data_IF_745120898623
#
_entry.id   IF_745120898623
#
_cell.length_a   1.000
_cell.length_b   1.000
_cell.length_c   1.000
_cell.angle_alpha   90.00
_cell.angle_beta   90.00
_cell.angle_gamma   90.00
#
_symmetry.space_group_name_H-M   'P 1'
#
loop_
_entity.id
_entity.type
_entity.pdbx_description
1 polymer ?
#
# COMPACT_ATOMS: atom_id res chain seq x y z
N UNK A 1 15.37 -15.79 -3.38
CA UNK A 1 16.24 -15.98 -2.85
C UNK A 1 17.60 -14.85 -3.48
N UNK A 2 17.61 -14.58 -4.31
CA UNK A 2 18.77 -13.55 -5.00
C UNK A 2 18.45 -11.70 -4.52
N UNK A 3 17.20 -11.73 -4.30
CA UNK A 3 16.10 -10.42 -3.88
C UNK A 3 16.77 -10.24 -2.14
N UNK A 4 16.61 -11.83 -1.82
CA UNK A 4 16.86 -11.92 -0.18
C UNK A 4 17.71 -11.34 0.09
N UNK A 5 19.29 -12.13 -0.44
CA UNK A 5 20.99 -12.19 -0.32
C UNK A 5 21.07 -10.38 -0.63
N UNK A 6 20.91 -9.56 -1.70
CA UNK A 6 20.87 -8.19 -2.39
C UNK A 6 20.12 -7.35 -0.92
N UNK A 7 19.11 -7.82 -0.64
CA UNK A 7 18.53 -7.08 1.06
C UNK A 7 19.35 -7.06 1.68
N UNK A 8 19.60 -8.56 2.26
CA UNK A 8 20.53 -8.55 3.76
C UNK A 8 21.89 -7.94 3.39
N UNK A 9 22.67 -8.16 2.03
CA UNK A 9 23.77 -7.57 2.00
C UNK A 9 24.13 -6.07 1.98
N UNK A 10 22.54 -5.39 1.85
CA UNK A 10 22.53 -3.70 1.86
C UNK A 10 22.54 -3.66 3.16
N UNK A 11 21.68 -4.05 3.74
CA UNK A 11 21.24 -4.33 5.18
C UNK A 11 22.46 -4.03 6.67
N UNK A 12 23.44 -5.10 6.18
CA UNK A 12 24.33 -5.47 6.77
C UNK A 12 25.87 -4.26 7.06
N UNK A 13 25.68 -3.64 5.84
CA UNK A 13 26.67 -2.76 5.00
C UNK A 13 25.62 -0.94 5.73
N UNK A 14 24.71 -1.17 6.21
CA UNK A 14 23.97 0.12 6.50
C UNK A 14 23.85 0.77 5.68
N UNK A 15 23.25 0.47 4.33
CA UNK A 15 23.19 1.03 3.05
C UNK A 15 21.40 1.33 3.09
N UNK A 16 20.68 0.68 3.79
CA UNK A 16 19.35 0.40 3.85
C UNK A 16 19.04 0.04 5.20
N UNK A 17 17.81 0.72 5.92
CA UNK A 17 17.42 0.60 7.06
C UNK A 17 16.35 -0.25 7.24
N UNK A 18 15.52 -0.66 6.20
CA UNK A 18 14.12 -1.45 5.77
C UNK A 18 14.09 -1.95 3.83
N UNK A 19 12.92 -2.96 4.00
CA UNK A 19 12.60 -3.14 2.90
C UNK A 19 11.20 -2.80 1.91
N UNK A 20 10.94 -1.97 0.77
CA UNK A 20 9.59 -1.83 0.23
C UNK A 20 9.49 -2.71 -0.80
N UNK A 21 9.05 -3.95 -0.23
CA UNK A 21 8.76 -4.62 -1.69
C UNK A 21 7.46 -4.53 -2.31
N UNK A 22 7.24 -4.59 -3.07
CA UNK A 22 6.20 -4.54 -4.62
C UNK A 22 6.32 -5.16 -5.66
N UNK A 23 5.83 -5.25 -6.36
CA UNK A 23 5.89 -6.73 -7.63
C UNK A 23 4.49 -6.22 -8.81
N UNK A 24 4.78 -6.47 -10.27
CA UNK A 24 3.84 -6.56 -11.41
C UNK A 24 3.10 -7.76 -11.15
N UNK A 25 1.94 -7.81 -11.56
CA UNK A 25 1.42 -9.47 -11.24
C UNK A 25 2.02 -10.30 -12.27
N UNK A 26 3.09 -11.27 -11.98
CA UNK A 26 3.05 -12.70 -12.78
C UNK A 26 2.63 -13.55 -12.51
N UNK A 27 1.79 -14.01 -13.73
CA UNK A 27 0.77 -15.28 -13.98
C UNK A 27 -0.80 -14.93 -13.08
N UNK A 28 -0.89 -14.81 -11.65
CA UNK A 28 -1.99 -14.59 -10.90
C UNK A 28 -1.48 -13.12 -10.03
N UNK A 29 -2.71 -13.24 -9.13
CA UNK A 29 -1.87 -12.66 -7.95
C UNK A 29 -1.58 -13.39 -6.76
N UNK A 30 -2.08 -14.34 -6.79
CA UNK A 30 -1.92 -15.19 -5.79
C UNK A 30 -0.47 -15.99 -5.93
N UNK A 31 -0.06 -16.36 -6.91
CA UNK A 31 1.31 -16.93 -7.43
C UNK A 31 2.67 -15.67 -7.10
N UNK A 32 1.97 -14.67 -7.48
CA UNK A 32 3.01 -13.43 -7.30
C UNK A 32 3.05 -13.11 -5.71
N UNK A 33 2.15 -12.80 -5.01
CA UNK A 33 2.12 -12.81 -3.46
C UNK A 33 2.75 -13.99 -2.88
N UNK A 34 2.71 -15.38 -3.18
CA UNK A 34 3.39 -16.48 -2.61
C UNK A 34 5.17 -16.41 -2.75
N UNK A 35 5.46 -15.79 -4.38
CA UNK A 35 7.13 -15.20 -4.47
C UNK A 35 7.31 -13.93 -3.45
N UNK A 36 6.57 -13.19 -2.86
CA UNK A 36 6.89 -12.24 -2.39
C UNK A 36 7.14 -12.90 -0.87
N UNK A 37 6.04 -13.71 -0.33
CA UNK A 37 5.83 -13.88 0.92
C UNK A 37 7.02 -14.81 0.98
N UNK A 38 7.86 -15.63 0.00
CA UNK A 38 8.81 -16.35 0.22
C UNK A 38 10.27 -15.94 0.48
N UNK A 39 9.86 -14.77 -0.89
CA UNK A 39 11.51 -13.68 -0.12
C UNK A 39 11.28 -13.20 1.10
N UNK A 40 10.38 -12.70 2.09
CA UNK A 40 10.12 -12.42 3.07
C UNK A 40 10.04 -13.31 4.44
N UNK A 41 9.49 -14.63 4.22
CA UNK A 41 10.26 -15.52 5.06
C UNK A 41 11.75 -15.91 5.10
N UNK A 42 12.55 -15.54 4.06
CA UNK A 42 13.48 -15.98 3.78
C UNK A 42 14.64 -15.16 4.40
N UNK A 43 13.75 -13.70 4.53
CA UNK A 43 14.83 -12.25 4.97
C UNK A 43 14.35 -12.82 6.62
N UNK A 44 13.42 -12.74 7.56
CA UNK A 44 12.93 -13.26 8.46
C UNK A 44 13.15 -14.30 9.03
N UNK A 45 13.42 -15.97 8.62
CA UNK A 45 13.39 -16.64 9.45
C UNK A 45 15.21 -17.26 9.16
N UNK A 46 15.38 -17.08 7.96
CA UNK A 46 16.66 -17.38 7.81
C UNK A 46 18.18 -16.73 7.92
N UNK A 47 17.67 -15.19 7.41
CA UNK A 47 18.57 -13.77 7.61
C UNK A 47 18.39 -13.58 8.71
N UNK A 48 17.73 -13.50 9.73
CA UNK A 48 17.10 -12.40 10.71
C UNK A 48 16.96 -11.14 10.67
N UNK A 49 16.24 -10.91 9.58
CA UNK A 49 16.47 -9.41 9.22
C UNK A 49 15.21 -8.79 10.00
N UNK A 50 16.17 -7.90 10.91
CA UNK A 50 15.05 -6.78 12.03
C UNK A 50 14.68 -5.84 11.21
N UNK A 51 14.98 -5.71 9.87
CA UNK A 51 14.77 -4.16 8.85
C UNK A 51 13.51 -3.96 8.79
N UNK A 52 12.89 -2.80 8.85
CA UNK A 52 11.58 -2.64 8.87
C UNK A 52 10.92 -3.24 7.10
N UNK A 53 9.69 -4.22 6.91
CA UNK A 53 9.75 -4.50 5.40
C UNK A 53 8.37 -3.62 5.30
N UNK A 54 7.85 -2.99 4.79
CA UNK A 54 6.67 -2.96 3.90
C UNK A 54 6.31 -3.32 2.90
N UNK A 55 5.33 -4.21 2.66
CA UNK A 55 4.85 -5.02 1.54
C UNK A 55 3.75 -4.95 1.01
N UNK A 56 3.46 -4.30 -0.47
CA UNK A 56 2.49 -3.87 -1.13
C UNK A 56 1.74 -5.00 -1.73
N UNK A 57 0.65 -5.69 -1.18
CA UNK A 57 -0.77 -6.68 -1.41
C UNK A 57 -1.40 -6.49 -2.75
N UNK A 58 -1.71 -7.30 -3.31
CA UNK A 58 -1.70 -7.54 -4.41
C UNK A 58 -3.41 -7.78 -4.57
N UNK A 59 -3.92 -6.51 -5.26
CA UNK A 59 -5.57 -7.06 -5.95
C UNK A 59 -5.78 -8.25 -6.15
N UNK A 60 -6.82 -8.46 -5.78
CA UNK A 60 -6.95 -10.00 -6.09
C UNK A 60 -6.22 -11.14 -5.32
N UNK A 61 -5.32 -10.91 -4.55
CA UNK A 61 -4.93 -12.08 -3.89
C UNK A 61 -5.79 -12.54 -2.74
N UNK A 62 -5.62 -14.18 -2.77
CA UNK A 62 -6.57 -14.80 -1.50
C UNK A 62 -6.35 -14.60 -0.63
N UNK A 63 -7.51 -14.47 1.02
CA UNK A 63 -7.50 -13.90 2.33
C UNK A 63 -5.96 -14.45 2.98
N UNK A 64 -6.06 -15.80 2.75
CA UNK A 64 -5.02 -16.59 3.46
C UNK A 64 -3.60 -16.27 2.89
N UNK A 65 -2.71 -15.78 2.08
CA UNK A 65 -1.79 -14.96 1.19
C UNK A 65 -1.68 -13.99 2.18
N UNK A 66 -3.01 -13.06 2.26
CA UNK A 66 -2.81 -11.52 2.90
C UNK A 66 -2.33 -11.69 4.21
N UNK A 67 -2.89 -12.47 5.11
CA UNK A 67 -2.33 -12.75 5.70
C UNK A 67 -0.91 -13.74 6.01
N UNK A 68 -0.91 -14.33 5.79
CA UNK A 68 0.98 -14.85 5.82
C UNK A 68 1.60 -13.67 5.12
N UNK A 69 1.15 -13.13 4.68
CA UNK A 69 2.04 -11.64 3.89
C UNK A 69 2.23 -10.67 5.23
N UNK A 70 0.98 -10.61 6.34
CA UNK A 70 1.12 -9.19 7.11
C UNK A 70 1.62 -10.29 8.21
N UNK A 71 2.09 -11.75 9.01
CA UNK A 71 2.96 -11.96 9.23
C UNK A 71 4.38 -11.62 9.28
N UNK A 72 4.67 -11.69 7.59
CA UNK A 72 6.28 -11.28 7.70
C UNK A 72 6.61 -9.63 7.85
N UNK A 73 5.79 -8.76 7.44
CA UNK A 73 5.62 -7.28 6.95
C UNK A 73 5.10 -6.34 8.32
N UNK A 74 6.07 -5.45 8.37
CA UNK A 74 5.38 -4.45 9.23
C UNK A 74 4.46 -3.64 9.17
N UNK A 75 4.26 -2.96 7.74
CA UNK A 75 3.09 -2.89 7.22
C UNK A 75 2.92 -3.29 5.84
N UNK A 76 1.50 -3.56 5.82
CA UNK A 76 0.94 -3.43 4.07
C UNK A 76 0.42 -2.31 3.84
N UNK A 77 0.19 -2.22 2.23
CA UNK A 77 -0.13 -1.30 1.20
C UNK A 77 -1.56 -1.61 0.23
N UNK A 78 -2.33 -1.44 0.15
CA UNK A 78 -3.06 -1.48 -1.27
C UNK A 78 -3.37 -0.35 -1.68
N UNK A 79 -2.66 -0.47 -3.24
CA UNK A 79 -2.98 0.83 -3.57
C UNK A 79 -4.62 1.48 -4.18
N UNK A 80 -4.77 2.40 -3.79
CA UNK A 80 -6.45 2.74 -4.72
C UNK A 80 -5.99 2.97 -5.57
N UNK A 81 -5.24 3.87 -6.05
CA UNK A 81 -4.64 4.41 -7.88
C UNK A 81 -5.29 5.73 -7.68
N UNK A 82 -6.89 5.79 -8.42
CA UNK A 82 -7.32 6.72 -8.40
C UNK A 82 -8.54 7.11 -7.35
N UNK A 83 -9.16 8.21 -7.63
CA UNK A 83 -9.98 8.67 -6.37
C UNK A 83 -11.19 8.32 -6.81
N UNK A 84 -11.45 8.14 -8.42
CA UNK A 84 -12.95 7.41 -8.75
C UNK A 84 -13.30 6.33 -9.41
N UNK A 85 -14.22 5.67 -9.06
CA UNK A 85 -14.94 4.52 -9.75
C UNK A 85 -14.34 4.31 -11.73
N UNK A 86 -14.80 6.11 -11.59
CA UNK A 86 -15.35 6.34 -13.18
C UNK A 86 -13.25 6.44 -13.62
N UNK A 87 -12.48 7.10 -12.75
CA UNK A 87 -11.35 7.07 -13.18
C UNK A 87 -10.44 5.51 -13.13
N UNK A 88 -11.03 4.68 -12.14
CA UNK A 88 -10.31 3.20 -12.15
C UNK A 88 -10.57 2.48 -13.55
N UNK A 89 -11.89 2.58 -13.90
CA UNK A 89 -12.84 1.77 -14.93
C UNK A 89 -11.51 2.17 -16.09
N UNK A 90 -11.50 3.48 -16.17
CA UNK A 90 -11.16 4.41 -17.54
C UNK A 90 -9.20 4.02 -18.15
N UNK A 91 -9.14 3.80 -16.69
CA UNK A 91 -7.40 3.73 -16.39
C UNK A 91 -6.60 2.62 -16.26
N UNK A 92 -7.31 2.31 -15.48
CA UNK A 92 -7.12 0.67 -14.89
C UNK A 92 -7.91 0.04 -14.60
N UNK A 93 -8.97 -0.81 -16.23
CA UNK A 93 -9.75 -1.90 -15.84
C UNK A 93 -9.58 -2.75 -15.52
N UNK A 94 -8.77 -3.44 -15.12
CA UNK A 94 -7.96 -4.38 -14.75
C UNK A 94 -8.44 -4.55 -13.69
N UNK A 95 -8.91 -3.48 -12.44
CA UNK A 95 -9.16 -3.23 -11.12
C UNK A 95 -10.13 -3.16 -10.69
N UNK A 96 -10.69 -3.90 -9.83
CA UNK A 96 -12.01 -3.72 -9.34
C UNK A 96 -12.04 -2.43 -8.12
N UNK A 97 -12.89 -2.05 -7.42
CA UNK A 97 -12.87 -1.08 -6.69
C UNK A 97 -13.13 -2.38 -5.47
N UNK A 98 -14.21 -2.89 -5.75
CA UNK A 98 -14.05 -4.62 -4.34
C UNK A 98 -12.71 -5.05 -4.02
N UNK A 99 -12.09 -5.32 -5.51
CA UNK A 99 -10.53 -6.15 -5.48
C UNK A 99 -9.73 -5.51 -4.32
N UNK A 100 -9.79 -4.00 -4.50
CA UNK A 100 -9.04 -2.97 -3.63
C UNK A 100 -9.49 -2.91 -2.02
N UNK A 101 -11.17 -2.93 -2.00
CA UNK A 101 -11.24 -2.47 -0.35
C UNK A 101 -11.09 -3.98 0.47
N UNK A 102 -11.52 -4.96 -0.06
CA UNK A 102 -11.76 -6.46 0.33
C UNK A 102 -10.37 -6.22 0.79
N UNK A 103 -8.86 -6.98 0.78
CA UNK A 103 -7.48 -6.51 1.73
C UNK A 103 -7.71 -5.79 2.35
N UNK A 104 -7.69 -4.52 2.46
CA UNK A 104 -7.94 -3.13 3.01
C UNK A 104 -8.81 -3.55 4.11
N UNK A 105 -10.14 -3.93 4.20
CA UNK A 105 -10.92 -4.24 4.88
C UNK A 105 -10.48 -5.82 5.88
N UNK A 106 -9.78 -6.89 5.11
CA UNK A 106 -8.69 -7.77 6.04
C UNK A 106 -8.11 -7.38 6.87
N UNK A 107 -6.88 -7.17 6.19
CA UNK A 107 -5.85 -5.94 6.83
C UNK A 107 -6.09 -5.50 8.70
N UNK A 108 -7.28 -4.23 8.14
CA UNK A 108 -7.84 -4.15 9.50
C UNK A 108 -8.05 -4.83 10.15
N UNK A 109 -9.28 -6.06 9.92
CA UNK A 109 -10.17 -6.71 10.81
C UNK A 109 -9.03 -7.83 11.43
N UNK A 110 -7.81 -8.22 10.69
CA UNK A 110 -7.07 -9.11 11.34
C UNK A 110 -5.77 -8.42 12.44
N UNK A 111 -5.57 -7.22 11.83
CA UNK A 111 -4.61 -5.77 12.52
C UNK A 111 -5.12 -6.02 13.95
N UNK A 112 -6.82 -5.84 13.76
CA UNK A 112 -7.21 -5.51 15.32
C UNK A 112 -7.02 -6.77 16.26
N UNK A 113 -8.03 -8.08 15.85
CA UNK A 113 -7.89 -9.64 16.14
C UNK A 113 -6.19 -9.60 16.48
N UNK A 114 -5.49 -9.44 16.05
CA UNK A 114 -3.98 -9.68 16.31
C UNK A 114 -3.50 -8.79 17.69
N UNK A 115 -3.90 -7.43 17.96
CA UNK A 115 -3.73 -6.55 18.59
C UNK A 115 -4.48 -7.62 19.62
N UNK A 116 -6.01 -7.67 20.37
CA UNK A 116 -6.63 -8.03 20.93
C UNK A 116 -5.86 -9.63 21.35
N UNK A 117 -5.41 -10.30 20.81
CA UNK A 117 -4.43 -12.08 21.34
C UNK A 117 -3.52 -11.24 21.08
N UNK A 118 -2.75 -10.11 21.41
CA UNK A 118 -1.43 -10.02 22.16
C UNK A 118 -1.62 -9.67 23.80
N UNK A 119 -3.19 -9.14 23.86
CA UNK A 119 -3.55 -8.81 25.11
C UNK A 119 -3.58 -9.66 26.15
N UNK A 120 -3.49 -11.19 25.59
CA UNK A 120 -3.94 -12.17 25.78
C UNK A 120 -3.12 -13.34 26.43
N UNK A 121 -1.92 -12.93 24.94
CA UNK A 121 -0.91 -13.76 25.21
C UNK A 121 0.50 -13.10 24.01
N UNK A 122 1.67 -12.34 25.37
CA UNK A 122 2.28 -11.53 24.54
C UNK A 122 2.94 -12.34 23.59
N UNK A 123 3.21 -13.76 23.49
CA UNK A 123 3.93 -14.60 22.42
C UNK A 123 2.53 -14.78 21.48
N UNK A 124 1.48 -14.18 20.77
CA UNK A 124 0.94 -14.47 19.92
C UNK A 124 1.41 -13.74 18.69
N UNK A 125 1.43 -14.48 17.57
CA UNK A 125 1.95 -13.85 16.30
C UNK A 125 1.40 -12.36 16.00
N UNK A 126 2.15 -11.34 15.72
CA UNK A 126 2.23 -10.05 15.13
C UNK A 126 2.07 -9.78 14.02
N UNK A 127 0.47 -8.85 13.49
CA UNK A 127 0.07 -8.98 12.16
C UNK A 127 0.23 -7.44 11.70
N UNK A 128 1.05 -7.06 10.83
CA UNK A 128 1.19 -5.77 10.05
C UNK A 128 1.36 -4.48 11.33
N UNK A 129 2.08 -5.13 12.20
CA UNK A 129 2.22 -3.92 13.50
C UNK A 129 2.41 -2.13 13.32
N UNK A 130 2.50 -2.00 12.24
CA UNK A 130 2.78 -0.57 11.36
C UNK A 130 1.70 -0.24 10.43
N UNK A 131 0.52 -0.90 10.53
CA UNK A 131 -0.64 -1.19 10.36
C UNK A 131 -0.86 -0.89 8.59
N UNK A 132 -1.45 -0.29 8.04
CA UNK A 132 -1.67 -0.25 6.69
C UNK A 132 -1.35 0.89 5.83
N UNK A 133 -1.25 1.31 4.97
CA UNK A 133 -0.94 2.66 3.79
C UNK A 133 -1.88 2.44 2.79
N UNK A 134 -2.04 3.20 1.68
CA UNK A 134 -2.57 3.78 0.20
C UNK A 134 -1.78 4.45 -0.54
N UNK A 135 -1.57 4.37 -1.63
CA UNK A 135 -1.37 5.67 -2.65
C UNK A 135 -2.47 5.78 -3.80
N UNK A 136 -2.50 7.15 -3.93
CA UNK A 136 -3.31 7.46 -4.96
C UNK A 136 -2.88 8.52 -5.71
N UNK A 137 -3.04 8.72 -7.13
CA UNK A 137 -2.48 9.19 -8.30
C UNK A 137 -3.22 10.65 -8.41
N UNK A 138 -2.82 12.22 -8.14
CA UNK A 138 -3.21 13.03 -8.42
C UNK A 138 -2.85 13.93 -9.55
N UNK A 139 -4.35 13.94 -10.64
CA UNK A 139 -4.01 14.98 -11.64
C UNK A 139 -3.61 14.10 -12.79
N UNK A 140 -4.14 12.36 -12.79
CA UNK A 140 -4.31 11.97 -13.89
C UNK A 140 -5.77 11.95 -14.57
N UNK A 141 -6.84 12.57 -13.32
CA UNK A 141 -8.45 12.59 -13.65
C UNK A 141 -8.56 14.02 -13.44
N UNK A 142 -9.73 14.22 -13.55
CA UNK A 142 -10.65 15.38 -13.22
C UNK A 142 -11.29 15.43 -11.72
N UNK A 143 -10.73 14.53 -11.05
CA UNK A 143 -11.23 14.52 -9.99
C UNK A 143 -10.80 15.48 -9.31
N UNK A 144 -11.48 16.37 -8.49
CA UNK A 144 -10.93 17.26 -7.75
C UNK A 144 -10.92 17.11 -6.14
N UNK A 145 -10.11 18.29 -5.33
CA UNK A 145 -9.92 18.15 -4.11
C UNK A 145 -10.50 17.67 -2.89
N UNK A 146 -11.76 18.34 -2.83
CA UNK A 146 -13.22 18.02 -1.96
C UNK A 146 -12.87 16.34 -2.28
N UNK A 147 -13.18 15.49 -3.53
CA UNK A 147 -13.18 14.33 -3.20
C UNK A 147 -12.32 13.49 -3.10
N UNK A 148 -11.30 14.36 -3.09
CA UNK A 148 -10.11 13.38 -2.88
C UNK A 148 -9.84 13.45 -1.35
N UNK A 149 -10.15 14.08 -0.65
CA UNK A 149 -10.37 14.26 0.71
C UNK A 149 -11.36 13.80 1.35
N UNK A 150 -12.36 13.93 1.07
CA UNK A 150 -13.65 12.99 1.82
C UNK A 150 -13.04 11.13 1.25
N UNK A 151 -12.89 10.93 -0.02
CA UNK A 151 -12.49 9.43 0.13
C UNK A 151 -11.05 9.44 1.21
N UNK A 152 -10.27 10.17 1.39
CA UNK A 152 -9.02 10.06 2.34
C UNK A 152 -9.35 9.85 3.64
N UNK A 153 -10.69 10.89 4.25
CA UNK A 153 -11.42 10.64 5.42
C UNK A 153 -12.14 8.96 5.42
N UNK A 154 -13.06 8.90 4.86
CA UNK A 154 -13.50 7.70 5.16
C UNK A 154 -12.98 6.40 4.37
N UNK A 155 -11.22 6.10 4.22
CA UNK A 155 -10.06 5.65 4.31
C UNK A 155 -9.80 5.54 5.53
N UNK A 156 -9.36 6.49 6.43
CA UNK A 156 -8.72 6.84 8.14
C UNK A 156 -10.21 6.18 8.74
N UNK A 157 -11.34 6.24 8.79
CA UNK A 157 -12.73 6.06 9.45
C UNK A 157 -13.01 4.19 8.91
N UNK A 158 -12.91 4.34 7.70
CA UNK A 158 -13.84 3.03 7.90
C UNK A 158 -12.15 1.59 7.86
N UNK A 159 -11.52 1.89 7.39
CA UNK A 159 -10.03 1.08 7.36
C UNK A 159 -9.28 1.18 7.99
N UNK A 160 -9.16 2.30 8.70
CA UNK A 160 -8.24 2.08 9.86
C UNK A 160 -6.81 2.35 9.19
N UNK A 161 -6.56 3.22 8.18
CA UNK A 161 -5.35 3.56 7.34
C UNK A 161 -4.57 4.13 8.72
N UNK A 162 -3.36 3.81 8.05
CA UNK A 162 -1.88 5.17 8.65
C UNK A 162 -1.46 6.41 8.16
N UNK A 163 -1.83 6.24 6.59
CA UNK A 163 -1.21 7.40 5.57
C UNK A 163 -2.04 6.45 4.28
N UNK A 164 -2.28 7.81 3.64
CA UNK A 164 -2.62 8.17 2.44
C UNK A 164 -1.77 8.42 1.54
N UNK A 165 -0.85 8.15 0.64
CA UNK A 165 0.32 8.70 -0.55
C UNK A 165 -0.24 9.29 -1.32
N UNK A 166 -0.70 10.93 -1.67
CA UNK A 166 -0.56 11.01 -2.97
C UNK A 166 0.62 11.08 -3.63
N UNK A 167 0.35 10.74 -4.85
CA UNK A 167 1.61 11.49 -5.97
C UNK A 167 1.05 12.12 -7.23
N UNK A 168 1.76 12.94 -7.44
CA UNK A 168 1.37 13.94 -9.03
C UNK A 168 1.01 13.33 -9.99
N UNK A 169 0.71 13.22 -10.94
CA UNK A 169 0.87 12.37 -11.93
C UNK A 169 2.18 13.37 -13.00
N UNK A 170 2.85 12.33 -13.38
CA UNK A 170 3.64 12.45 -14.46
C UNK A 170 3.87 12.21 -15.67
N UNK A 171 3.32 12.91 -16.68
CA UNK A 171 2.85 12.20 -18.16
C UNK A 171 4.29 12.43 -18.84
N UNK A 172 4.35 11.08 -18.88
CA UNK A 172 5.36 10.22 -19.68
C UNK A 172 5.12 9.30 -21.66
N UNK A 173 4.03 9.33 -21.52
CA UNK A 173 3.11 9.06 -22.42
C UNK A 173 1.97 9.92 -23.05
N UNK A 174 2.14 9.63 -24.92
CA UNK A 174 1.00 10.03 -25.34
C UNK A 174 -0.26 9.30 -24.99
N UNK A 175 -0.91 9.73 -24.76
CA UNK A 175 -2.12 8.71 -24.41
C UNK A 175 -4.08 10.03 -24.70
N UNK A 176 -5.08 9.72 -25.18
CA UNK A 176 -6.01 10.57 -25.74
C UNK A 176 -6.70 10.30 -23.73
N UNK A 177 -6.82 9.63 -23.21
CA UNK A 177 -7.18 9.57 -21.72
C UNK A 177 -6.45 10.11 -20.75
N UNK A 178 -5.42 10.81 -21.25
CA UNK A 178 -4.54 10.98 -20.06
C UNK A 178 -3.63 12.59 -20.32
N UNK A 179 -3.95 13.30 -19.16
CA UNK A 179 -3.29 15.00 -19.72
C UNK A 179 -2.12 14.22 -20.29
N UNK A 180 -1.58 15.77 -21.18
CA UNK A 180 -0.63 15.86 -22.43
C UNK A 180 0.53 15.87 -21.71
N UNK A 181 1.44 15.03 -22.73
CA UNK A 181 3.16 15.16 -22.38
C UNK A 181 3.26 16.40 -21.68
N UNK A 182 3.39 17.68 -22.47
CA UNK A 182 3.20 18.73 -22.22
C UNK A 182 3.10 19.48 -20.85
N UNK A 183 1.59 18.58 -20.15
CA UNK A 183 1.06 18.80 -19.11
C UNK A 183 2.37 18.98 -17.68
N UNK A 184 2.32 20.26 -17.29
CA UNK A 184 2.84 20.37 -15.74
C UNK A 184 2.32 19.31 -14.73
N UNK A 185 3.30 18.37 -14.28
CA UNK A 185 3.11 17.39 -12.66
C UNK A 185 2.61 18.37 -11.67
N UNK A 186 1.07 18.35 -10.91
CA UNK A 186 0.56 19.05 -10.04
C UNK A 186 1.23 18.93 -8.66
N UNK A 187 2.35 19.15 -8.61
CA UNK A 187 3.90 19.12 -7.56
C UNK A 187 2.40 20.25 -6.50
N UNK A 188 2.24 21.26 -6.52
CA UNK A 188 2.07 21.84 -5.50
C UNK A 188 0.38 21.46 -4.94
N UNK A 189 -0.38 21.22 -5.84
CA UNK A 189 -1.86 20.38 -5.43
C UNK A 189 -1.18 19.24 -4.51
N UNK A 190 -0.43 18.54 -4.79
CA UNK A 190 0.01 17.15 -3.90
C UNK A 190 0.48 17.74 -2.58
N UNK A 191 0.87 18.76 -2.98
CA UNK A 191 2.02 19.01 -1.57
C UNK A 191 0.44 19.98 -0.61
N UNK A 192 -0.34 20.62 -1.22
CA UNK A 192 -1.66 20.73 -0.83
C UNK A 192 -2.06 19.86 0.37
N UNK A 193 -2.68 18.79 -0.69
CA UNK A 193 -3.04 17.90 -0.24
C UNK A 193 -2.37 17.29 0.76
N UNK A 194 -1.33 16.76 1.02
CA UNK A 194 -0.78 16.55 2.07
C UNK A 194 -1.01 17.53 3.13
N UNK A 195 -0.95 18.63 3.05
CA UNK A 195 -1.37 19.62 4.26
C UNK A 195 -2.90 19.18 4.62
N UNK A 196 -3.81 19.20 3.80
CA UNK A 196 -4.77 19.06 4.36
C UNK A 196 -5.25 17.97 5.04
N UNK A 197 -4.50 16.96 4.70
CA UNK A 197 -4.75 15.30 5.10
C UNK A 197 -3.55 15.05 6.90
N UNK A 198 -2.68 16.11 6.64
CA UNK A 198 -2.38 16.51 8.35
C UNK A 198 -3.28 16.87 9.30
N UNK A 199 -4.21 17.98 8.57
CA UNK A 199 -5.54 18.71 9.43
C UNK A 199 -6.31 17.37 9.69
N UNK A 200 -6.54 16.37 8.67
CA UNK A 200 -7.49 15.26 8.58
C UNK A 200 -7.14 14.29 10.28
N UNK A 201 -6.38 14.02 9.88
CA UNK A 201 -5.58 13.06 10.70
C UNK A 201 -5.23 13.48 12.26
N UNK A 202 -4.70 14.52 12.43
CA UNK A 202 -4.33 15.28 13.69
C UNK A 202 -5.24 16.00 14.59
N UNK A 203 -6.23 16.80 13.56
CA UNK A 203 -7.00 17.88 14.51
C UNK A 203 -8.06 17.64 14.24
N UNK A 204 -8.10 16.38 13.18
CA UNK A 204 -10.11 15.54 13.09
C UNK A 204 -11.30 16.65 12.20
N UNK A 205 -10.31 17.63 11.14
CA UNK A 205 -10.97 18.51 10.23
C UNK A 205 -11.81 17.58 9.49
#
# INVERSE_FOLDING_TARGET
>A
RELAELTIGFYRRNYIEGLFLSSGVLRSPDYTTERMIECLRILREEYRFNGYIHAKAIPGTSPELVQRLGLLADRLSVNIELPSQKGLQTLAPDKSKQAILRPMAQIRDRARESKAELVKSHHAPVFAPAGQSTQLIVGATADNDRHILHLTQSLYEKYRLKRVFYSAYVPVVENSLLPSKDTKPPLLREHRLYQADWLLRFYGF
#
